data_IF_616456231137
#
_entry.id   IF_616456231137
#
_cell.length_a   1.000
_cell.length_b   1.000
_cell.length_c   1.000
_cell.angle_alpha   90.00
_cell.angle_beta   90.00
_cell.angle_gamma   90.00
#
_symmetry.space_group_name_H-M   'P 1'
#
loop_
_entity.id
_entity.type
_entity.pdbx_description
1 polymer ?
#
# COMPACT_ATOMS: atom_id res chain seq x y z
N UNK A 1 -5.68 -20.28 -3.75
CA UNK A 1 -5.29 -19.98 -4.43
C UNK A 1 -5.61 -18.36 -4.63
N UNK A 2 -4.47 -17.15 -4.46
CA UNK A 2 -4.59 -15.24 -4.76
C UNK A 2 -4.63 -14.59 -5.18
N UNK A 3 -5.12 -13.75 -5.82
CA UNK A 3 -4.49 -12.41 -6.79
C UNK A 3 -3.96 -11.35 -5.66
N UNK A 4 -2.52 -11.48 -5.79
CA UNK A 4 -2.00 -10.48 -5.14
C UNK A 4 -2.03 -9.17 -5.53
N UNK A 5 -3.08 -8.42 -5.30
CA UNK A 5 -3.09 -6.54 -6.16
C UNK A 5 -2.42 -6.23 -4.40
N UNK A 6 -1.45 -5.04 -5.42
CA UNK A 6 -0.97 -4.12 -3.91
C UNK A 6 -1.81 -3.20 -3.75
N UNK A 7 -2.18 -2.71 -2.55
CA UNK A 7 -2.76 -1.85 -1.46
C UNK A 7 -3.95 -2.44 -0.95
N UNK A 8 -4.31 -4.14 -1.03
CA UNK A 8 -4.95 -4.50 -0.02
C UNK A 8 -4.70 -5.67 0.48
N UNK A 9 -3.74 -5.03 1.17
CA UNK A 9 -2.67 -5.68 2.39
C UNK A 9 -1.70 -7.33 2.01
N UNK A 10 -1.37 -6.80 0.76
CA UNK A 10 -0.66 -8.22 0.13
C UNK A 10 0.23 -9.10 0.85
N UNK A 11 0.83 -7.80 1.96
CA UNK A 11 2.26 -8.26 2.44
C UNK A 11 2.02 -9.25 3.71
N UNK A 12 0.36 -8.87 3.97
CA UNK A 12 -0.36 -10.06 5.14
C UNK A 12 -0.72 -10.86 4.66
N UNK A 13 -1.45 -11.18 3.33
CA UNK A 13 -1.17 -12.94 2.82
C UNK A 13 -0.11 -13.55 2.40
N UNK A 14 0.76 -12.35 2.17
CA UNK A 14 2.10 -13.04 1.55
C UNK A 14 2.65 -13.81 2.96
N UNK A 15 2.62 -13.44 4.19
CA UNK A 15 2.88 -13.47 5.54
C UNK A 15 1.85 -14.68 6.32
N UNK A 16 0.62 -14.93 5.62
CA UNK A 16 -0.19 -15.96 6.08
C UNK A 16 0.10 -17.05 5.44
N UNK A 17 0.69 -17.04 3.89
CA UNK A 17 0.72 -18.09 2.99
C UNK A 17 2.42 -18.93 3.36
N UNK A 18 3.46 -17.94 3.94
CA UNK A 18 4.24 -18.54 4.72
C UNK A 18 3.96 -19.42 5.97
N UNK A 19 3.58 -18.76 6.54
CA UNK A 19 3.01 -19.41 8.24
C UNK A 19 2.18 -20.59 7.86
N UNK A 20 1.19 -20.79 6.91
CA UNK A 20 0.66 -22.21 6.29
C UNK A 20 1.53 -22.93 5.77
N UNK A 21 2.83 -22.61 5.25
CA UNK A 21 3.84 -23.94 4.68
C UNK A 21 4.60 -23.72 5.65
N UNK A 22 5.16 -23.38 6.45
CA UNK A 22 6.07 -23.71 7.60
C UNK A 22 5.38 -23.96 8.80
N UNK A 23 5.88 -24.99 9.50
CA UNK A 23 6.10 -25.41 11.28
C UNK A 23 6.30 -24.36 12.17
N UNK A 24 7.12 -23.74 12.10
CA UNK A 24 8.14 -22.99 13.12
C UNK A 24 6.95 -21.54 13.49
N UNK A 25 6.43 -20.93 12.57
CA UNK A 25 5.64 -20.02 12.86
C UNK A 25 4.27 -19.83 13.06
N UNK A 26 3.37 -19.33 13.86
CA UNK A 26 2.41 -19.30 14.67
C UNK A 26 1.31 -18.39 14.59
N UNK A 27 2.36 -17.01 13.77
CA UNK A 27 0.91 -16.20 13.71
C UNK A 27 1.90 -15.08 12.46
N UNK A 28 1.22 -14.71 11.37
CA UNK A 28 1.98 -13.91 10.34
C UNK A 28 2.61 -12.76 10.93
N UNK A 29 2.27 -12.24 11.87
CA UNK A 29 3.34 -10.88 12.49
C UNK A 29 4.26 -11.32 13.26
N UNK A 30 4.37 -12.93 13.46
CA UNK A 30 5.90 -13.38 13.91
C UNK A 30 7.08 -13.34 12.57
N UNK A 31 6.68 -13.32 11.52
CA UNK A 31 7.31 -12.81 10.16
C UNK A 31 7.31 -10.96 10.26
N UNK A 32 8.08 -10.70 9.80
CA UNK A 32 9.01 -9.17 9.82
C UNK A 32 8.49 -9.34 8.17
N UNK A 33 7.60 -7.93 7.90
CA UNK A 33 6.81 -7.76 6.47
C UNK A 33 7.95 -7.76 5.66
N UNK A 34 9.52 -7.27 5.82
CA UNK A 34 10.73 -7.66 4.89
C UNK A 34 10.73 -8.95 4.01
N UNK A 35 10.69 -9.81 5.18
CA UNK A 35 10.55 -11.16 4.40
C UNK A 35 9.28 -11.89 3.69
N UNK A 36 8.40 -11.37 3.87
CA UNK A 36 7.25 -11.68 3.60
C UNK A 36 7.53 -11.61 1.85
N UNK A 37 8.35 -10.70 1.49
CA UNK A 37 8.78 -10.85 -0.03
C UNK A 37 10.15 -11.36 -0.42
N UNK A 38 11.25 -12.23 0.42
CA UNK A 38 12.39 -12.69 0.40
C UNK A 38 11.90 -13.97 -0.48
N UNK A 39 13.16 -14.38 -0.92
CA UNK A 39 12.76 -15.82 -2.00
C UNK A 39 13.04 -17.18 -0.81
N UNK A 40 13.34 -18.36 -1.79
CA UNK A 40 14.11 -19.73 -1.48
C UNK A 40 14.19 -19.83 0.20
N UNK A 41 15.10 -19.15 0.66
CA UNK A 41 16.09 -19.66 1.96
C UNK A 41 14.89 -18.82 3.05
N UNK A 42 14.06 -18.32 2.84
CA UNK A 42 12.73 -17.75 3.81
C UNK A 42 11.32 -18.45 2.95
N UNK A 43 11.45 -19.28 3.33
CA UNK A 43 10.07 -20.19 2.68
C UNK A 43 9.51 -19.35 1.92
N UNK A 44 9.55 -19.56 0.49
CA UNK A 44 9.05 -19.11 -0.84
C UNK A 44 7.45 -19.36 -1.04
N UNK A 45 6.55 -18.32 -0.89
CA UNK A 45 5.42 -18.39 -1.40
C UNK A 45 5.18 -19.12 -2.86
N UNK A 46 4.89 -20.48 -3.39
CA UNK A 46 4.47 -20.67 -4.46
C UNK A 46 3.54 -20.01 -5.32
N UNK A 47 4.13 -19.30 -6.65
CA UNK A 47 3.12 -18.90 -7.85
C UNK A 47 3.32 -19.64 -8.51
N UNK A 48 1.83 -19.06 -9.48
CA UNK A 48 1.40 -20.07 -10.80
C UNK A 48 2.63 -19.67 -11.97
N UNK A 49 4.14 -18.91 -11.84
CA UNK A 49 4.94 -18.96 -12.60
C UNK A 49 5.79 -20.03 -12.25
N UNK A 50 5.80 -20.51 -11.18
CA UNK A 50 6.71 -21.80 -10.15
C UNK A 50 6.21 -23.32 -10.84
N UNK A 51 5.16 -23.22 -11.78
CA UNK A 51 4.29 -24.83 -11.54
C UNK A 51 4.14 -25.10 -13.02
N UNK A 52 4.08 -26.34 -13.66
CA UNK A 52 4.27 -26.68 -15.20
C UNK A 52 2.80 -25.85 -15.06
N UNK A 53 2.13 -26.30 -16.50
CA UNK A 53 1.40 -25.63 -17.22
C UNK A 53 0.07 -26.63 -16.72
N UNK A 54 0.30 -27.89 -16.83
CA UNK A 54 -0.98 -28.91 -16.26
C UNK A 54 -0.96 -28.66 -14.72
N UNK A 55 -0.18 -28.26 -13.45
CA UNK A 55 0.06 -28.19 -12.25
C UNK A 55 -1.09 -26.73 -12.42
N UNK A 56 -0.59 -25.67 -12.90
CA UNK A 56 -1.43 -24.73 -13.15
C UNK A 56 -3.09 -24.93 -13.59
N UNK A 57 -3.38 -25.66 -14.23
CA UNK A 57 -4.25 -25.57 -15.07
C UNK A 57 -5.30 -26.45 -13.86
N UNK A 58 -4.83 -27.43 -12.98
CA UNK A 58 -5.27 -28.23 -11.76
C UNK A 58 -5.35 -27.02 -10.75
N UNK A 59 -4.77 -26.67 -10.09
CA UNK A 59 -4.50 -25.24 -9.18
C UNK A 59 -5.84 -24.57 -9.54
N UNK A 60 -5.85 -23.75 -11.13
CA UNK A 60 -6.70 -23.16 -11.35
C UNK A 60 -8.15 -23.63 -11.17
N UNK A 61 -8.65 -25.21 -11.70
CA UNK A 61 -9.82 -25.48 -11.49
C UNK A 61 -9.91 -25.90 -10.35
N UNK A 62 -8.97 -26.17 -9.57
CA UNK A 62 -9.11 -27.50 -7.89
C UNK A 62 -8.94 -26.66 -6.52
N UNK A 63 -8.46 -25.35 -7.06
CA UNK A 63 -8.44 -24.78 -5.71
C UNK A 63 -9.43 -23.87 -5.24
N UNK A 64 -9.43 -22.99 -4.19
CA UNK A 64 -10.19 -21.97 -3.63
C UNK A 64 -9.65 -21.13 -3.71
N UNK A 65 -9.59 -20.00 -5.00
CA UNK A 65 -9.77 -18.69 -5.60
C UNK A 65 -10.38 -17.62 -5.03
N UNK A 66 -9.42 -16.76 -4.25
CA UNK A 66 -9.92 -15.44 -3.80
C UNK A 66 -8.89 -14.13 -3.83
N UNK A 67 -9.82 -13.05 -4.09
CA UNK A 67 -8.79 -12.03 -3.85
C UNK A 67 -9.61 -10.67 -3.01
N UNK A 68 -9.03 -9.76 -2.72
CA UNK A 68 -9.63 -8.66 -2.48
C UNK A 68 -9.32 -7.43 -3.01
N UNK A 69 -10.29 -6.56 -2.48
CA UNK A 69 -10.54 -5.03 -3.53
C UNK A 69 -10.51 -4.08 -2.56
N UNK A 70 -10.36 -2.95 -3.32
CA UNK A 70 -10.26 -1.82 -2.42
C UNK A 70 -11.07 -0.78 -3.36
N UNK A 71 -11.58 0.46 -2.66
CA UNK A 71 -12.36 1.56 -3.62
C UNK A 71 -11.13 2.19 -4.35
N UNK A 72 -10.99 1.94 -5.68
CA UNK A 72 -10.04 2.14 -6.96
C UNK A 72 -9.74 3.72 -6.48
N UNK A 73 -9.94 4.89 -6.49
CA UNK A 73 -9.81 6.42 -5.57
C UNK A 73 -9.28 6.06 -4.34
N UNK A 74 -9.39 5.55 -3.17
CA UNK A 74 -8.68 5.60 -1.96
C UNK A 74 -7.34 4.23 -2.23
N UNK A 75 -7.58 3.34 -3.12
CA UNK A 75 -6.11 2.62 -3.90
C UNK A 75 -5.03 3.03 -4.15
N UNK A 76 -5.46 4.53 -5.57
CA UNK A 76 -4.44 5.50 -5.79
C UNK A 76 -3.89 6.35 -5.00
N UNK A 77 -4.84 6.85 -4.24
CA UNK A 77 -4.00 7.64 -3.01
C UNK A 77 -3.41 6.74 -2.14
N UNK A 78 -3.59 5.67 -1.81
CA UNK A 78 -2.88 4.85 -0.43
C UNK A 78 -1.53 4.87 -1.89
N UNK A 79 -1.39 4.29 -3.38
CA UNK A 79 -0.19 3.87 -3.16
C UNK A 79 0.77 5.31 -3.85
N UNK A 80 0.00 6.49 -4.18
CA UNK A 80 0.55 7.65 -3.62
C UNK A 80 1.56 7.79 -2.64
N UNK A 81 0.55 7.90 -1.18
CA UNK A 81 1.39 8.35 -0.03
C UNK A 81 2.34 7.38 0.02
N UNK A 82 2.09 6.03 0.22
CA UNK A 82 2.74 4.86 0.21
C UNK A 82 4.32 4.72 -0.77
N UNK A 83 4.31 5.12 -1.71
CA UNK A 83 5.55 5.41 -2.83
C UNK A 83 6.05 6.70 -3.36
N UNK A 84 5.39 7.60 -2.99
CA UNK A 84 5.92 9.16 -4.08
C UNK A 84 5.91 9.97 -2.43
N UNK A 85 5.09 9.99 -1.41
CA UNK A 85 4.81 10.81 -0.59
C UNK A 85 5.82 10.50 0.94
N UNK A 86 5.68 8.97 1.32
CA UNK A 86 6.45 8.21 2.04
C UNK A 86 7.92 8.25 1.78
N UNK A 87 8.99 8.84 2.74
CA UNK A 87 10.53 8.70 2.14
C UNK A 87 10.92 7.49 1.90
N UNK A 88 11.04 6.89 0.26
CA UNK A 88 11.51 5.90 -0.15
C UNK A 88 12.00 6.20 -1.41
N UNK A 89 13.47 5.80 -1.04
CA UNK A 89 14.43 6.12 -1.78
C UNK A 89 14.24 5.78 -3.21
N UNK A 90 14.02 4.54 -2.98
CA UNK A 90 13.52 3.17 -4.26
C UNK A 90 12.14 4.15 -5.33
N UNK A 91 11.62 4.22 -5.22
CA UNK A 91 10.37 4.75 -5.86
C UNK A 91 10.57 6.56 -6.46
N UNK A 92 11.27 7.29 -5.11
CA UNK A 92 11.79 8.37 -5.60
C UNK A 92 12.68 8.68 -6.70
N UNK A 93 13.31 7.61 -6.69
CA UNK A 93 14.19 7.81 -8.03
C UNK A 93 14.45 6.81 -9.21
N UNK A 94 13.30 6.13 -9.20
CA UNK A 94 12.62 5.31 -9.97
C UNK A 94 11.60 5.99 -10.76
N UNK A 95 10.03 5.93 -10.38
CA UNK A 95 8.59 6.02 -10.82
C UNK A 95 8.84 7.61 -10.53
N UNK A 96 9.48 8.14 -9.02
CA UNK A 96 9.44 9.84 -9.12
C UNK A 96 9.90 10.58 -10.07
N UNK A 97 11.78 10.12 -10.37
CA UNK A 97 12.37 10.43 -11.31
C UNK A 97 12.03 10.63 -12.60
N UNK A 98 11.14 9.56 -13.01
CA UNK A 98 10.62 8.97 -14.44
C UNK A 98 9.54 10.22 -14.72
N UNK A 99 8.40 10.60 -13.72
CA UNK A 99 7.35 11.56 -13.74
C UNK A 99 7.95 13.03 -13.81
N UNK A 100 8.60 13.18 -12.93
CA UNK A 100 9.53 14.37 -13.17
C UNK A 100 10.21 15.16 -14.73
N UNK A 101 10.45 14.13 -14.96
CA UNK A 101 11.31 14.12 -16.21
C UNK A 101 10.55 14.06 -17.87
N UNK A 102 8.82 13.70 -17.23
CA UNK A 102 8.38 13.35 -18.10
C UNK A 102 7.43 14.67 -18.32
N UNK A 103 7.07 15.37 -17.15
CA UNK A 103 6.32 16.92 -17.03
C UNK A 103 6.42 17.93 -16.79
N UNK A 104 7.92 18.00 -16.11
CA UNK A 104 8.61 19.15 -15.62
C UNK A 104 9.22 19.70 -16.79
N UNK A 105 9.34 20.49 -17.67
CA UNK A 105 10.11 21.29 -18.65
C UNK A 105 10.02 23.08 -18.23
N UNK A 106 11.19 23.60 -18.78
CA UNK A 106 12.57 22.56 -19.20
C UNK A 106 13.26 22.01 -18.68
N UNK A 107 13.57 20.85 -19.05
CA UNK A 107 14.04 19.48 -18.34
C UNK A 107 15.52 19.71 -18.56
N UNK A 108 16.05 20.01 -17.43
CA UNK A 108 17.76 19.96 -17.76
C UNK A 108 18.61 20.16 -16.12
N UNK A 109 18.57 19.11 -15.76
CA UNK A 109 18.78 18.95 -13.54
C UNK A 109 20.20 19.21 -14.38
N UNK A 110 20.86 19.84 -13.31
CA UNK A 110 22.46 19.71 -13.19
C UNK A 110 23.08 18.63 -12.47
N UNK A 111 21.95 17.80 -11.40
CA UNK A 111 21.75 16.67 -10.66
C UNK A 111 21.13 15.66 -10.65
N UNK A 112 20.80 14.70 -10.51
CA UNK A 112 20.49 13.34 -10.19
C UNK A 112 18.81 13.83 -9.43
N UNK A 113 17.90 13.34 -10.31
CA UNK A 113 16.27 13.77 -9.83
C UNK A 113 15.73 12.80 -8.94
N UNK A 114 15.65 14.03 -7.91
CA UNK A 114 15.10 13.03 -6.65
C UNK A 114 13.59 12.63 -6.83
N UNK A 115 12.81 13.31 -7.47
CA UNK A 115 10.99 12.48 -7.71
C UNK A 115 10.59 12.96 -6.34
N UNK A 116 10.98 12.70 -5.24
CA UNK A 116 10.86 13.67 -3.74
C UNK A 116 9.66 14.40 -3.76
N UNK A 117 9.67 15.43 -4.09
CA UNK A 117 8.50 16.40 -4.74
C UNK A 117 7.29 16.19 -5.73
N UNK A 118 7.04 14.84 -6.60
CA UNK A 118 6.26 14.33 -7.25
C UNK A 118 4.55 14.84 -6.21
N UNK A 119 3.57 15.16 -7.00
CA UNK A 119 2.73 15.98 -6.74
C UNK A 119 1.36 14.46 -7.52
N UNK A 120 0.63 15.05 -6.47
CA UNK A 120 -0.41 13.87 -6.55
C UNK A 120 -1.17 14.26 -7.93
N UNK A 121 -1.47 15.28 -8.63
CA UNK A 121 -1.85 15.46 -10.23
C UNK A 121 -1.18 14.92 -11.02
N UNK A 122 0.54 15.27 -10.67
CA UNK A 122 1.55 14.52 -11.51
C UNK A 122 1.50 12.79 -12.02
N UNK A 123 1.75 12.25 -10.32
CA UNK A 123 0.99 11.05 -10.50
C UNK A 123 -0.16 10.90 -11.14
N UNK A 124 -1.69 11.20 -10.76
CA UNK A 124 -2.82 10.72 -11.93
C UNK A 124 -2.69 11.11 -13.26
N UNK A 125 -2.10 12.56 -13.69
CA UNK A 125 -1.49 12.43 -14.92
C UNK A 125 -0.71 11.08 -15.68
N UNK A 126 -0.08 10.78 -14.95
CA UNK A 126 0.88 9.71 -15.12
C UNK A 126 -0.04 8.55 -15.55
N UNK A 127 -0.93 8.32 -14.50
CA UNK A 127 -1.60 7.12 -14.62
C UNK A 127 -2.83 6.67 -15.62
N UNK A 128 -3.07 7.93 -16.18
CA UNK A 128 -3.91 8.84 -17.15
C UNK A 128 -3.18 8.51 -18.44
N UNK A 129 -2.31 9.08 -18.79
CA UNK A 129 -1.11 8.69 -19.76
C UNK A 129 -0.60 7.20 -20.09
N UNK A 130 -0.55 6.35 -18.98
CA UNK A 130 0.20 5.34 -18.76
C UNK A 130 -1.16 3.91 -19.29
N UNK A 131 -2.15 3.90 -18.82
CA UNK A 131 -3.36 3.29 -19.27
C UNK A 131 -3.62 3.72 -21.00
N UNK A 132 -3.17 4.58 -21.63
CA UNK A 132 -2.85 4.80 -23.37
C UNK A 132 -2.10 3.91 -23.55
N UNK A 133 -0.55 4.22 -23.14
CA UNK A 133 0.37 3.88 -24.00
C UNK A 133 1.12 2.51 -23.49
N UNK A 134 0.57 2.37 -22.42
CA UNK A 134 0.93 0.52 -21.73
C UNK A 134 2.39 0.41 -21.29
N UNK A 135 3.11 1.47 -21.50
CA UNK A 135 4.97 1.90 -21.65
C UNK A 135 5.12 1.09 -19.92
N UNK A 136 4.46 1.85 -18.52
CA UNK A 136 4.97 2.07 -17.93
C UNK A 136 4.00 1.01 -17.21
N UNK A 137 4.01 -0.10 -16.38
CA UNK A 137 3.51 -0.84 -15.82
C UNK A 137 3.23 -0.97 -14.26
N UNK A 138 3.48 -0.25 -13.17
CA UNK A 138 3.57 -0.57 -12.23
C UNK A 138 1.77 -1.32 -11.80
N UNK A 139 2.38 -2.07 -10.64
CA UNK A 139 1.32 -2.96 -9.83
C UNK A 139 0.19 -2.42 -8.91
N UNK A 140 0.77 -1.11 -8.31
CA UNK A 140 0.45 0.08 -7.29
C UNK A 140 -0.63 0.22 -8.30
N UNK A 141 -0.32 0.77 -9.66
CA UNK A 141 -1.27 1.67 -10.09
C UNK A 141 -2.24 1.33 -10.96
N UNK A 142 -1.40 0.10 -11.68
CA UNK A 142 -2.83 -0.22 -12.80
C UNK A 142 -4.16 -0.48 -11.36
N UNK A 143 -5.34 -1.05 -12.48
CA UNK A 143 -6.75 -1.10 -11.90
C UNK A 143 -6.80 -2.64 -11.73
N UNK A 144 -7.58 -3.19 -10.93
CA UNK A 144 -7.60 -4.65 -9.80
C UNK A 144 -8.18 -5.43 -11.09
N UNK A 145 -9.09 -5.08 -12.28
CA UNK A 145 -10.10 -5.68 -13.08
C UNK A 145 -8.45 -6.08 -14.32
N UNK A 146 -7.42 -5.46 -14.32
CA UNK A 146 -6.70 -5.77 -15.31
C UNK A 146 -5.38 -6.46 -14.77
N UNK A 147 -5.14 -6.11 -13.47
CA UNK A 147 -4.40 -7.11 -12.63
C UNK A 147 -4.76 -8.52 -12.28
N UNK A 148 -6.04 -9.01 -11.81
CA UNK A 148 -6.44 -10.09 -11.53
C UNK A 148 -7.57 -10.25 -12.62
N UNK A 149 -7.93 -9.89 -13.70
CA UNK A 149 -9.11 -10.78 -14.33
C UNK A 149 -9.58 -11.20 -14.04
N UNK A 150 -10.55 -10.53 -13.05
CA UNK A 150 -11.90 -11.44 -12.23
C UNK A 150 -13.15 -12.07 -13.11
N UNK A 151 -13.52 -11.08 -14.67
CA UNK A 151 -14.23 -11.86 -15.76
C UNK A 151 -13.88 -13.22 -16.29
N UNK A 152 -12.24 -13.63 -15.95
CA UNK A 152 -11.35 -14.88 -16.70
C UNK A 152 -11.34 -15.62 -16.17
N UNK A 153 -10.78 -15.28 -14.59
CA UNK A 153 -11.15 -16.43 -13.39
C UNK A 153 -11.93 -15.96 -12.46
N UNK A 154 -12.49 -17.46 -12.42
CA UNK A 154 -13.82 -17.53 -11.50
C UNK A 154 -13.23 -17.54 -9.68
N UNK A 155 -12.92 -16.22 -9.19
CA UNK A 155 -12.99 -16.33 -7.74
C UNK A 155 -14.04 -16.54 -7.05
N UNK A 156 -14.33 -17.69 -5.55
CA UNK A 156 -15.04 -18.57 -5.35
C UNK A 156 -15.26 -17.24 -3.88
N UNK A 157 -14.32 -15.92 -4.00
CA UNK A 157 -14.34 -15.39 -2.92
C UNK A 157 -13.95 -14.05 -3.24
N UNK A 158 -14.59 -13.00 -2.93
CA UNK A 158 -13.88 -11.67 -3.70
C UNK A 158 -13.71 -10.48 -1.92
N UNK A 159 -13.16 -10.43 -1.00
CA UNK A 159 -13.32 -9.91 0.02
C UNK A 159 -13.04 -7.96 -0.27
N UNK A 160 -13.45 -7.36 0.92
CA UNK A 160 -13.07 -5.85 0.50
C UNK A 160 -12.59 -5.15 1.92
N UNK A 161 -11.32 -4.81 1.29
CA UNK A 161 -10.47 -3.83 2.50
C UNK A 161 -11.04 -3.16 3.69
N UNK A 162 -12.40 -2.38 2.72
CA UNK A 162 -13.01 -1.88 3.97
C UNK A 162 -13.42 -2.57 5.31
N UNK A 163 -13.86 -3.94 4.85
CA UNK A 163 -14.25 -5.20 5.60
C UNK A 163 -13.12 -6.41 6.31
N UNK A 164 -12.23 -6.03 6.14
CA UNK A 164 -10.76 -6.56 5.98
C UNK A 164 -10.80 -8.07 7.02
N UNK A 165 -11.17 -7.34 8.17
CA UNK A 165 -11.08 -8.29 9.18
C UNK A 165 -12.14 -9.19 9.17
N UNK A 166 -13.19 -8.98 8.80
CA UNK A 166 -14.40 -9.91 8.92
C UNK A 166 -14.11 -11.29 7.60
N UNK A 167 -14.16 -10.07 6.15
CA UNK A 167 -13.59 -10.86 5.49
C UNK A 167 -12.32 -11.91 5.09
N UNK A 168 -11.19 -11.53 5.94
CA UNK A 168 -10.30 -12.53 5.80
C UNK A 168 -10.65 -13.63 7.08
N UNK A 169 -11.16 -13.83 8.32
CA UNK A 169 -11.55 -14.34 8.55
C UNK A 169 -12.36 -15.24 7.89
N UNK A 170 -13.73 -15.22 7.36
CA UNK A 170 -14.23 -15.56 6.55
C UNK A 170 -14.08 -16.63 5.80
N UNK A 171 -12.67 -16.33 4.83
CA UNK A 171 -11.97 -17.25 4.44
C UNK A 171 -11.26 -17.89 4.56
N UNK A 172 -10.28 -17.37 5.55
CA UNK A 172 -9.22 -18.30 6.57
C UNK A 172 -10.16 -19.40 6.90
N UNK A 173 -11.42 -19.23 7.70
CA UNK A 173 -12.12 -20.54 8.29
C UNK A 173 -12.39 -21.26 7.37
N UNK A 174 -12.57 -20.93 6.11
CA UNK A 174 -13.46 -21.93 4.72
C UNK A 174 -12.51 -22.46 4.18
N UNK A 175 -10.61 -22.24 4.39
CA UNK A 175 -9.85 -22.92 3.89
C UNK A 175 -8.74 -23.85 4.74
N UNK A 176 -9.80 -23.95 6.20
CA UNK A 176 -9.06 -24.47 7.00
C UNK A 176 -8.13 -23.86 7.98
N UNK A 177 -7.41 -22.85 8.04
CA UNK A 177 -6.71 -21.91 8.94
C UNK A 177 -7.15 -20.76 9.51
N UNK A 178 -8.10 -22.11 10.44
CA UNK A 178 -9.04 -20.88 11.50
C UNK A 178 -7.87 -20.38 12.60
N UNK A 179 -6.74 -21.57 12.50
CA UNK A 179 -5.90 -21.14 13.61
C UNK A 179 -5.40 -19.67 13.59
N UNK A 180 -5.06 -19.03 12.11
CA UNK A 180 -4.24 -18.04 12.25
C UNK A 180 -5.33 -17.02 12.08
N UNK A 181 -6.62 -17.46 11.66
CA UNK A 181 -7.97 -16.22 12.66
C UNK A 181 -8.12 -15.74 13.71
N UNK A 182 -7.94 -16.58 13.98
CA UNK A 182 -7.73 -16.00 15.75
C UNK A 182 -6.81 -15.87 16.56
N UNK A 183 -5.65 -15.27 15.83
CA UNK A 183 -4.12 -13.96 16.13
C UNK A 183 -5.50 -12.87 15.70
N UNK A 184 -5.83 -12.68 14.21
CA UNK A 184 -5.66 -11.79 13.57
C UNK A 184 -7.27 -10.85 14.31
N UNK A 185 -8.47 -11.53 14.96
CA UNK A 185 -9.61 -11.12 16.11
C UNK A 185 -9.13 -10.26 16.87
N UNK A 186 -7.94 -11.07 17.73
CA UNK A 186 -7.35 -10.75 19.18
C UNK A 186 -6.08 -9.57 19.57
N UNK A 187 -6.26 -9.14 18.27
CA UNK A 187 -4.59 -8.11 18.50
C UNK A 187 -4.51 -6.93 17.64
N UNK A 188 -5.65 -6.38 17.57
CA UNK A 188 -5.66 -4.73 17.51
C UNK A 188 -4.26 -3.83 17.34
N UNK A 189 -4.04 -3.90 18.78
CA UNK A 189 -2.74 -3.54 19.25
C UNK A 189 -1.06 -4.06 17.99
N UNK A 190 -1.46 -4.98 17.94
CA UNK A 190 -0.32 -6.11 17.31
C UNK A 190 -0.41 -5.38 15.52
N UNK A 191 -1.34 -5.18 15.02
CA UNK A 191 -1.36 -4.71 13.68
C UNK A 191 -0.57 -3.65 13.56
N UNK A 192 -1.18 -2.09 14.76
CA UNK A 192 -0.93 -0.98 14.86
C UNK A 192 0.61 -1.34 14.03
N UNK A 193 1.21 -1.89 15.57
CA UNK A 193 2.61 -2.28 15.83
C UNK A 193 3.82 -2.17 14.63
N UNK A 194 3.26 -3.21 13.87
CA UNK A 194 3.37 -4.42 12.78
C UNK A 194 3.62 -3.58 11.58
N UNK A 195 3.04 -2.44 11.78
CA UNK A 195 2.80 -1.30 10.67
C UNK A 195 3.73 -0.31 11.14
N UNK A 196 4.38 0.21 12.04
CA UNK A 196 4.90 0.81 12.70
C UNK A 196 6.40 0.19 12.75
N UNK A 197 6.68 -1.08 13.47
CA UNK A 197 8.22 -1.78 12.72
C UNK A 197 8.77 -1.95 11.46
N UNK A 198 7.19 -2.16 10.45
CA UNK A 198 7.81 -2.08 8.61
C UNK A 198 7.88 -0.73 8.41
N UNK A 199 7.00 0.77 8.81
CA UNK A 199 7.21 1.46 8.64
C UNK A 199 8.74 2.28 9.22
N UNK A 200 9.05 2.31 10.25
CA UNK A 200 10.43 2.56 10.77
C UNK A 200 11.36 2.14 10.34
N UNK A 201 11.64 0.64 9.87
CA UNK A 201 12.45 0.01 9.02
C UNK A 201 12.74 0.43 7.53
N UNK A 202 11.71 0.73 6.90
CA UNK A 202 11.67 1.58 5.89
C UNK A 202 12.41 2.25 5.50
N UNK A 203 11.74 3.62 6.53
CA UNK A 203 12.63 4.98 6.84
C UNK A 203 14.14 5.17 6.67
N UNK A 204 14.55 3.95 7.90
CA UNK A 204 15.78 3.72 7.95
C UNK A 204 16.76 3.35 7.18
N UNK A 205 15.92 2.33 6.80
CA UNK A 205 16.49 1.61 5.29
C UNK A 205 16.98 2.34 4.14
N UNK A 206 16.24 3.33 3.71
CA UNK A 206 16.30 4.21 2.99
C UNK A 206 16.88 5.47 3.06
N UNK A 207 17.77 5.82 4.67
CA UNK A 207 18.46 6.76 4.64
C UNK A 207 19.49 7.57 3.93
N UNK A 208 19.72 6.59 3.25
CA UNK A 208 21.44 6.86 2.26
C UNK A 208 20.44 7.44 1.12
N UNK A 209 20.03 6.52 0.65
CA UNK A 209 19.28 7.07 -0.26
C UNK A 209 18.07 7.99 -0.27
N UNK A 210 17.67 8.49 1.19
CA UNK A 210 16.89 9.88 0.58
C UNK A 210 17.89 11.42 0.84
N UNK A 211 18.62 10.89 1.64
CA UNK A 211 19.74 11.87 1.96
C UNK A 211 20.21 12.47 0.82
N UNK A 212 20.37 12.06 -0.42
CA UNK A 212 20.56 12.96 -1.64
C UNK A 212 19.49 13.60 -2.19
N UNK A 213 18.46 13.98 -1.41
CA UNK A 213 17.23 14.45 -1.78
C UNK A 213 16.50 15.37 -0.34
N UNK A 214 16.87 15.15 0.47
CA UNK A 214 16.25 15.63 1.82
C UNK A 214 16.88 15.65 3.04
N UNK A 215 17.43 16.22 4.26
CA UNK A 215 17.81 15.69 5.51
C UNK A 215 16.70 14.62 5.86
N UNK A 216 17.61 14.09 6.98
CA UNK A 216 16.79 13.02 7.85
C UNK A 216 15.40 13.39 8.85
N UNK A 217 15.54 14.89 8.78
CA UNK A 217 15.11 15.35 9.79
C UNK A 217 13.79 16.05 8.92
N UNK A 218 13.87 16.29 8.03
CA UNK A 218 12.52 16.38 6.88
C UNK A 218 11.91 15.12 6.08
N UNK A 219 12.60 13.89 6.49
CA UNK A 219 12.07 12.56 6.29
C UNK A 219 11.29 12.12 7.48
N UNK A 220 11.97 12.05 8.42
CA UNK A 220 11.26 12.50 9.56
C UNK A 220 9.81 12.82 9.97
N UNK A 221 9.93 14.69 9.69
CA UNK A 221 8.58 14.57 9.41
C UNK A 221 7.68 14.49 8.16
N UNK A 222 8.20 14.31 7.63
CA UNK A 222 7.08 12.88 6.29
C UNK A 222 6.52 12.20 6.51
N UNK A 223 7.42 11.21 7.16
CA UNK A 223 7.01 9.81 7.92
C UNK A 223 5.99 10.27 8.44
N UNK A 224 6.57 11.11 9.62
CA UNK A 224 5.21 11.26 10.73
C UNK A 224 3.79 11.65 10.14
N UNK A 225 3.77 12.54 9.18
CA UNK A 225 2.57 13.05 8.52
C UNK A 225 2.17 11.50 7.74
N UNK A 226 2.65 10.32 7.24
CA UNK A 226 2.42 9.09 6.62
C UNK A 226 1.50 8.64 7.62
N UNK A 227 2.38 8.71 9.00
CA UNK A 227 1.20 7.75 10.00
C UNK A 227 0.35 8.33 10.08
N UNK A 228 -0.33 9.81 10.29
CA UNK A 228 -1.05 10.53 10.61
C UNK A 228 -2.49 10.74 9.63
N UNK A 229 -1.92 10.35 8.46
CA UNK A 229 -2.55 10.18 7.30
C UNK A 229 -3.04 8.85 6.92
N UNK A 230 -2.40 7.72 7.53
CA UNK A 230 -2.85 6.53 7.66
C UNK A 230 -3.76 6.27 9.13
N UNK A 231 -4.02 7.10 10.07
CA UNK A 231 -4.68 6.84 10.83
C UNK A 231 -4.18 6.11 11.84
N UNK A 232 -2.86 5.81 12.29
CA UNK A 232 -2.12 5.39 13.03
C UNK A 232 -1.34 5.93 13.99
N UNK A 233 -1.89 7.29 14.02
CA UNK A 233 -1.15 8.34 15.15
C UNK A 233 -2.69 9.46 15.03
N UNK A 234 -2.97 10.10 16.33
CA UNK A 234 -4.03 10.86 16.57
C UNK A 234 -3.31 11.93 15.56
N UNK A 235 -3.98 12.55 14.63
CA UNK A 235 -3.92 14.09 14.27
C UNK A 235 -3.43 15.14 14.50
N UNK A 236 -3.67 15.47 15.74
CA UNK A 236 -3.31 16.72 16.32
C UNK A 236 -1.91 16.26 17.05
N UNK A 237 -1.19 15.12 17.13
CA UNK A 237 -0.10 14.49 17.70
C UNK A 237 1.26 14.84 16.74
N UNK A 238 1.99 16.31 17.23
CA UNK A 238 3.41 16.25 16.10
C UNK A 238 4.29 15.38 16.87
N UNK A 239 5.42 15.54 15.81
CA UNK A 239 6.82 15.04 15.78
C UNK A 239 7.65 15.56 16.82
N UNK A 240 7.75 14.59 18.18
CA UNK A 240 8.10 14.89 19.38
C UNK A 240 9.69 15.20 18.78
N UNK A 241 10.26 15.42 17.78
CA UNK A 241 11.94 15.70 17.92
C UNK A 241 12.40 16.47 17.13
N UNK A 242 13.25 17.18 17.42
CA UNK A 242 13.60 19.04 16.48
C UNK A 242 14.67 18.00 15.81
N UNK A 243 15.61 18.93 14.74
CA UNK A 243 16.58 18.28 13.97
C UNK A 243 17.60 17.93 14.59
N UNK A 244 18.01 19.00 15.68
CA UNK A 244 19.28 17.89 16.78
C UNK A 244 19.30 16.58 17.25
N UNK A 245 18.07 16.48 18.14
CA UNK A 245 17.78 15.40 18.41
C UNK A 245 17.55 14.22 17.32
N UNK A 246 17.57 14.42 16.01
CA UNK A 246 17.28 13.80 14.76
C UNK A 246 18.51 13.22 14.83
N UNK A 247 19.27 13.65 14.42
CA UNK A 247 20.63 13.36 14.25
C UNK A 247 21.50 11.61 14.80
N UNK A 248 21.12 11.50 16.03
CA UNK A 248 20.96 10.48 17.17
C UNK A 248 20.22 9.48 17.17
N UNK A 249 19.27 9.59 16.45
CA UNK A 249 17.70 9.26 17.06
C UNK A 249 17.48 7.58 16.03
N UNK A 250 17.38 6.51 17.11
CA UNK A 250 17.65 5.04 17.04
C UNK A 250 15.77 4.69 16.31
N UNK A 251 16.01 3.75 15.90
CA UNK A 251 14.47 3.01 15.52
C UNK A 251 13.66 2.96 16.43
N UNK A 252 14.59 2.62 17.74
CA UNK A 252 13.42 2.32 18.78
C UNK A 252 12.96 3.52 19.86
N UNK A 253 13.76 4.49 19.80
CA UNK A 253 13.12 6.10 19.89
C UNK A 253 12.16 6.35 19.00
N UNK A 254 12.18 6.10 17.72
CA UNK A 254 10.85 6.31 17.10
C UNK A 254 9.54 5.62 17.26
N UNK A 255 9.92 4.49 17.64
CA UNK A 255 9.53 3.01 18.10
C UNK A 255 8.40 3.63 18.92
N UNK A 256 9.06 3.65 19.99
CA UNK A 256 8.33 4.26 21.73
C UNK A 256 7.54 5.61 21.19
N UNK A 257 7.80 6.64 20.83
CA UNK A 257 7.48 7.90 19.96
C UNK A 257 5.61 7.66 19.32
N UNK A 258 5.66 6.70 18.22
CA UNK A 258 4.80 6.23 17.67
C UNK A 258 4.03 5.93 18.17
N UNK A 259 4.33 4.51 19.39
CA UNK A 259 3.21 4.24 20.24
C UNK A 259 2.80 4.68 21.54
N UNK A 260 3.19 6.27 21.44
CA UNK A 260 2.68 6.86 22.83
C UNK A 260 1.96 8.16 22.16
N UNK A 261 2.00 7.84 21.02
CA UNK A 261 0.98 9.25 19.58
C UNK A 261 -0.30 7.83 19.76
N UNK A 262 -0.13 6.79 19.29
CA UNK A 262 -1.24 5.56 18.98
C UNK A 262 -2.20 5.39 20.08
N UNK A 263 -2.16 5.47 21.67
CA UNK A 263 -3.20 4.89 22.62
C UNK A 263 -4.06 5.92 22.30
N UNK A 264 -4.24 6.51 22.18
CA UNK A 264 -5.86 7.47 22.25
C UNK A 264 -6.64 7.84 21.00
N UNK A 265 -5.93 6.84 19.57
CA UNK A 265 -6.29 7.03 18.43
C UNK A 265 -7.90 7.04 18.56
N UNK A 266 -8.92 8.12 18.02
CA UNK A 266 -9.97 7.96 17.70
C UNK A 266 -10.08 7.62 15.93
N UNK A 267 -10.63 6.71 15.86
CA UNK A 267 -10.80 5.82 14.55
C UNK A 267 -11.95 6.68 13.66
N UNK A 268 -12.81 7.36 13.87
CA UNK A 268 -13.69 8.17 13.61
C UNK A 268 -13.26 9.20 12.99
N UNK A 269 -12.27 10.18 13.85
CA UNK A 269 -11.32 11.79 13.42
C UNK A 269 -10.36 11.07 12.39
N UNK A 270 -9.67 9.85 12.68
CA UNK A 270 -8.99 9.43 11.97
C UNK A 270 -9.27 9.15 10.22
N UNK A 271 -10.16 8.64 10.43
CA UNK A 271 -11.01 8.26 9.03
C UNK A 271 -11.25 9.48 8.36
N UNK A 272 -12.18 10.43 8.78
CA UNK A 272 -12.52 11.73 8.80
C UNK A 272 -11.05 12.30 8.01
N UNK A 273 -10.56 12.76 8.73
CA UNK A 273 -8.73 13.05 8.05
C UNK A 273 -8.47 12.56 7.14
N UNK A 274 -8.04 11.69 6.97
CA UNK A 274 -7.68 11.11 5.74
C UNK A 274 -8.50 11.51 4.80
N UNK A 275 -10.02 11.23 4.99
CA UNK A 275 -10.46 11.07 3.52
C UNK A 275 -10.86 12.81 3.25
N UNK A 276 -10.88 13.49 4.22
CA UNK A 276 -10.38 14.92 4.05
C UNK A 276 -8.83 15.90 3.10
N UNK A 277 -8.13 14.89 3.45
CA UNK A 277 -6.62 14.76 2.79
C UNK A 277 -6.42 14.02 1.28
N UNK A 278 -7.58 13.16 1.07
CA UNK A 278 -7.41 12.17 -0.02
C UNK A 278 -8.28 13.39 -1.12
N UNK A 279 -9.26 13.94 -0.44
CA UNK A 279 -10.17 14.76 -0.97
C UNK A 279 -9.62 16.27 -2.03
N UNK A 280 -8.63 16.88 -0.95
CA UNK A 280 -7.85 17.55 -0.91
C UNK A 280 -6.85 17.35 -2.03
N UNK A 281 -6.17 15.87 -1.95
CA UNK A 281 -5.61 15.52 -3.44
C UNK A 281 -6.47 15.65 -4.94
N UNK A 282 -7.36 14.94 -4.66
CA UNK A 282 -8.34 14.87 -5.72
C UNK A 282 -8.60 16.39 -6.41
N UNK A 283 -8.90 17.38 -5.45
CA UNK A 283 -9.37 18.38 -5.83
C UNK A 283 -8.47 19.39 -6.70
N UNK A 284 -7.16 19.37 -6.66
CA UNK A 284 -5.96 19.44 -7.53
C UNK A 284 -6.06 18.90 -8.89
N UNK A 285 -6.96 18.05 -9.36
CA UNK A 285 -7.03 17.96 -10.68
C UNK A 285 -8.08 18.22 -11.13
N UNK A 286 -7.69 18.56 -12.80
CA UNK A 286 -9.05 18.91 -13.30
C UNK A 286 -10.23 18.08 -13.52
N UNK A 287 -11.07 18.96 -14.01
CA UNK A 287 -12.52 17.79 -14.40
C UNK A 287 -12.43 17.07 -15.39
N UNK A 288 -11.05 17.04 -16.53
CA UNK A 288 -10.46 16.38 -17.41
C UNK A 288 -10.41 15.40 -16.83
N UNK A 289 -9.32 15.04 -16.04
CA UNK A 289 -8.35 14.21 -15.41
C UNK A 289 -9.46 13.50 -14.54
N UNK A 290 -10.50 13.80 -13.91
CA UNK A 290 -11.63 13.24 -12.86
C UNK A 290 -12.23 12.12 -13.69
N UNK A 291 -12.92 12.77 -14.71
CA UNK A 291 -13.33 12.12 -15.89
C UNK A 291 -12.54 11.23 -16.57
N UNK A 292 -10.91 11.15 -16.88
CA UNK A 292 -10.59 10.35 -16.99
C UNK A 292 -10.29 9.46 -16.53
N UNK A 293 -10.53 9.14 -15.05
CA UNK A 293 -9.71 8.57 -13.39
C UNK A 293 -10.94 7.47 -13.76
N UNK A 294 -12.21 8.20 -13.71
CA UNK A 294 -13.27 7.57 -13.91
C UNK A 294 -13.12 6.30 -14.82
N UNK A 295 -13.21 6.82 -16.09
CA UNK A 295 -13.09 6.20 -16.93
C UNK A 295 -11.96 4.66 -16.71
N UNK A 296 -11.25 4.91 -16.57
CA UNK A 296 -9.74 3.95 -15.97
C UNK A 296 -10.77 2.93 -15.12
N UNK A 297 -11.38 3.53 -13.79
CA UNK A 297 -11.83 2.89 -12.86
C UNK A 297 -13.60 2.38 -12.61
N UNK A 298 -13.76 3.06 -13.69
CA UNK A 298 -15.24 2.14 -13.90
C UNK A 298 -15.11 0.51 -13.87
N UNK A 299 -14.61 -0.17 -14.72
CA UNK A 299 -14.86 -1.54 -14.46
C UNK A 299 -14.04 -2.27 -12.85
N UNK A 300 -13.71 -1.57 -12.59
CA UNK A 300 -13.40 -2.13 -10.91
C UNK A 300 -14.42 -1.77 -10.44
N UNK A 301 -15.29 -0.39 -10.29
CA UNK A 301 -16.98 0.03 -9.96
C UNK A 301 -17.61 -1.35 -9.95
N UNK A 302 -17.91 -1.00 -11.32
CA UNK A 302 -18.82 -2.29 -11.88
C UNK A 302 -18.88 -3.61 -11.29
N UNK A 303 -17.66 -4.34 -11.22
CA UNK A 303 -17.43 -5.67 -10.80
C UNK A 303 -17.84 -5.88 -9.76
N UNK A 304 -16.96 -4.73 -9.14
CA UNK A 304 -16.79 -4.90 -7.38
C UNK A 304 -17.73 -3.99 -6.29
N UNK A 305 -18.69 -3.36 -7.13
CA UNK A 305 -19.49 -2.37 -6.82
C UNK A 305 -19.28 -1.46 -5.65
N UNK A 306 -18.24 -0.44 -6.48
CA UNK A 306 -17.76 0.79 -5.73
C UNK A 306 -18.86 1.82 -6.19
N UNK A 307 -18.88 3.35 -5.86
CA UNK A 307 -19.32 4.51 -6.06
C UNK A 307 -17.97 5.09 -7.12
N UNK A 308 -18.12 5.11 -8.58
CA UNK A 308 -18.05 5.57 -9.47
C UNK A 308 -17.56 6.93 -10.02
N UNK A 309 -18.25 7.75 -8.97
CA UNK A 309 -18.91 9.42 -9.17
C UNK A 309 -19.04 9.67 -7.47
N UNK A 310 -17.54 9.05 -6.95
CA UNK A 310 -18.09 9.45 -5.44
C UNK A 310 -18.22 11.16 -5.25
N UNK A 311 -19.26 11.54 -4.67
CA UNK A 311 -19.36 13.22 -4.70
C UNK A 311 -18.21 13.75 -3.90
N UNK A 312 -17.19 13.40 -2.84
CA UNK A 312 -16.34 14.17 -2.51
C UNK A 312 -15.24 14.19 -3.41
N UNK A 313 -15.36 13.60 -4.47
CA UNK A 313 -13.91 13.83 -5.70
C UNK A 313 -14.99 14.52 -7.17
N UNK A 314 -16.29 14.40 -7.17
CA UNK A 314 -16.97 14.92 -8.61
C UNK A 314 -17.75 16.17 -8.09
N UNK A 315 -17.98 16.60 -6.89
CA UNK A 315 -18.87 17.90 -6.64
C UNK A 315 -18.08 18.90 -7.35
#
# INVERSE_FOLDING_TARGET
MFCGVEKIALTFWRRVFRVLNDSLHFSPFDIHPFLAYQGEEFAHVMTLADVSTNERQSYIRNFERFMFTRDPYERLFSAYIDKLYFPNGNYWQSLGGYIVKLYRKPFNPPYKVCGHNVTFKELAQFVIDNQKSLYYRDNHLIPIYEHCRPCDMNYTFVGRLENFRNDANFILHKIGAERISNVIQNNRSAVIFDLFVQDVYFLFYFRSEVSTCMNFYQSLQRFWNVMRIRGLIDNNIYMPFTEETSISLTQEDLLRALLEASRNISKIKSRHYRKQIMKEAYMTLTTSMRNELRTIFQPDCDIFGYDCTPEYIFS
#
